data_IF_371835748080
#
_entry.id   IF_371835748080
#
_cell.length_a   1.000
_cell.length_b   1.000
_cell.length_c   1.000
_cell.angle_alpha   90.00
_cell.angle_beta   90.00
_cell.angle_gamma   90.00
#
_symmetry.space_group_name_H-M   'P 1'
#
loop_
_entity.id
_entity.type
_entity.pdbx_description
1 polymer ?
#
# COMPACT_ATOMS: atom_id res chain seq x y z
N UNK A 1 -0.41 13.12 13.42
CA UNK A 1 -1.20 14.16 13.11
C UNK A 1 -2.98 13.81 12.75
N UNK A 2 -3.44 14.61 12.99
CA UNK A 2 -4.96 14.65 12.55
C UNK A 2 -4.80 15.55 11.22
N UNK A 3 -5.65 14.76 10.17
CA UNK A 3 -5.78 15.37 8.61
C UNK A 3 -7.29 15.70 8.64
N UNK A 4 -7.65 17.31 8.38
CA UNK A 4 -8.98 17.25 8.30
C UNK A 4 -9.00 17.36 6.52
N UNK A 5 -8.84 17.48 5.78
CA UNK A 5 -8.86 16.93 4.42
C UNK A 5 -7.96 16.25 3.73
N UNK A 6 -8.68 14.91 2.81
CA UNK A 6 -7.28 14.11 2.47
C UNK A 6 -7.94 13.52 1.50
N UNK A 7 -6.98 13.84 0.41
CA UNK A 7 -7.42 14.06 -1.23
C UNK A 7 -6.60 12.71 -1.72
N UNK A 8 -7.53 11.66 -2.24
CA UNK A 8 -6.31 11.04 -3.10
C UNK A 8 -6.61 10.70 -4.58
N UNK A 9 -6.23 10.86 -5.55
CA UNK A 9 -6.36 10.86 -6.89
C UNK A 9 -5.29 10.11 -7.45
N UNK A 10 -5.87 9.06 -8.27
CA UNK A 10 -5.83 7.45 -8.58
C UNK A 10 -5.12 8.07 -10.47
N UNK A 11 -4.76 6.96 -11.24
CA UNK A 11 -4.37 7.93 -12.27
C UNK A 11 -5.46 7.51 -13.73
N UNK A 12 -6.40 6.63 -13.37
CA UNK A 12 -7.49 6.89 -13.76
C UNK A 12 -8.72 8.25 -13.72
N UNK A 13 -8.11 8.90 -12.73
CA UNK A 13 -8.82 10.47 -12.51
C UNK A 13 -10.36 10.16 -11.62
N UNK A 14 -10.07 8.99 -10.71
CA UNK A 14 -11.05 9.04 -9.73
C UNK A 14 -10.35 9.43 -8.57
N UNK A 15 -10.71 10.00 -7.91
CA UNK A 15 -10.92 11.27 -6.58
C UNK A 15 -11.60 9.80 -5.55
N UNK A 16 -10.62 9.87 -4.09
CA UNK A 16 -11.85 9.64 -3.32
C UNK A 16 -11.33 10.93 -1.87
N UNK A 17 -12.28 11.58 -1.50
CA UNK A 17 -11.84 12.48 -0.57
C UNK A 17 -12.36 11.88 0.95
N UNK A 18 -11.75 12.25 1.89
CA UNK A 18 -12.30 11.93 3.19
C UNK A 18 -11.27 12.69 4.60
N UNK A 19 -12.06 12.30 5.96
CA UNK A 19 -11.86 13.38 6.63
C UNK A 19 -11.54 13.11 7.95
N UNK A 20 -11.05 14.05 9.09
CA UNK A 20 -10.54 13.27 10.16
C UNK A 20 -10.24 11.75 10.38
N UNK A 21 -8.56 11.96 9.13
CA UNK A 21 -8.16 10.21 9.70
C UNK A 21 -6.40 10.87 10.41
N UNK A 22 -6.05 10.02 11.17
CA UNK A 22 -4.41 10.02 11.21
C UNK A 22 -3.62 9.15 9.85
N UNK A 23 -2.81 9.58 9.40
CA UNK A 23 -2.11 8.50 8.69
C UNK A 23 -0.86 7.86 9.28
N UNK A 24 -0.62 6.78 8.83
CA UNK A 24 1.01 5.91 9.14
C UNK A 24 1.17 5.30 7.68
N UNK A 25 2.50 5.01 7.54
CA UNK A 25 3.07 4.79 6.43
C UNK A 25 3.75 3.69 7.16
N UNK A 26 3.82 2.36 6.22
CA UNK A 26 4.72 1.58 5.90
C UNK A 26 5.38 1.21 5.26
N UNK A 27 6.57 1.47 4.89
CA UNK A 27 7.71 1.54 3.86
C UNK A 27 8.76 0.62 3.72
N UNK A 28 8.81 -0.41 4.68
CA UNK A 28 10.22 -1.27 4.69
C UNK A 28 10.27 -2.60 5.38
N UNK A 29 8.82 -3.35 5.04
CA UNK A 29 9.14 -4.75 5.49
C UNK A 29 9.34 -5.23 7.15
N UNK A 30 8.53 -4.52 7.97
CA UNK A 30 8.45 -5.19 9.44
C UNK A 30 7.17 -3.63 10.03
N UNK A 31 6.64 -4.94 10.91
CA UNK A 31 5.19 -3.93 11.81
C UNK A 31 5.47 -2.48 12.44
N UNK A 32 6.45 -1.74 11.79
CA UNK A 32 7.35 -0.21 11.95
C UNK A 32 6.37 0.40 11.39
N UNK A 33 5.46 1.14 12.00
CA UNK A 33 4.01 2.45 11.52
C UNK A 33 5.05 3.82 11.59
N UNK A 34 4.92 4.49 10.99
CA UNK A 34 5.52 6.25 10.90
C UNK A 34 4.04 6.78 10.78
N UNK A 35 4.08 7.16 11.61
CA UNK A 35 2.87 8.64 11.31
C UNK A 35 3.47 9.52 10.80
N UNK A 36 2.49 10.21 9.81
CA UNK A 36 2.76 11.17 8.79
C UNK A 36 2.78 12.61 9.82
N UNK A 37 3.92 13.26 9.26
CA UNK A 37 3.87 14.24 9.92
C UNK A 37 3.15 15.59 9.26
N UNK A 38 2.83 16.65 9.53
CA UNK A 38 2.46 17.76 9.50
C UNK A 38 3.47 18.38 8.37
N UNK A 39 3.40 18.94 6.91
CA UNK A 39 4.44 19.62 6.52
C UNK A 39 5.65 18.90 5.55
N UNK A 40 4.97 17.68 5.28
CA UNK A 40 5.39 16.43 5.03
C UNK A 40 5.83 16.66 3.59
N UNK A 41 6.55 15.85 2.71
CA UNK A 41 6.70 15.58 1.57
C UNK A 41 6.99 14.11 1.58
N UNK A 42 6.70 13.42 0.41
CA UNK A 42 7.50 11.72 0.37
C UNK A 42 6.78 11.31 -0.60
N UNK A 43 7.75 10.52 -1.72
CA UNK A 43 7.68 9.36 -2.78
C UNK A 43 8.31 8.13 -2.55
N UNK A 44 6.97 7.34 -2.96
CA UNK A 44 7.61 5.75 -2.50
C UNK A 44 6.88 5.21 -4.12
N UNK A 45 7.79 4.44 -4.17
CA UNK A 45 7.28 3.11 -5.42
C UNK A 45 6.41 1.85 -5.05
N UNK A 46 6.69 1.80 -3.61
CA UNK A 46 5.28 1.08 -3.13
C UNK A 46 5.20 1.60 -1.59
N UNK A 47 3.95 1.12 -0.93
CA UNK A 47 3.86 1.57 0.13
C UNK A 47 2.81 1.13 0.79
N UNK A 48 2.71 0.88 1.69
CA UNK A 48 1.03 0.92 3.05
C UNK A 48 0.61 1.36 3.64
N UNK A 49 -0.36 2.41 3.07
CA UNK A 49 -0.95 3.51 4.32
C UNK A 49 -2.28 3.23 4.75
N UNK A 50 -2.07 3.66 6.22
CA UNK A 50 -3.08 3.15 7.39
C UNK A 50 -3.86 4.51 7.79
N UNK A 51 -5.25 4.57 7.91
CA UNK A 51 -5.97 5.65 8.09
C UNK A 51 -7.02 4.96 8.96
N UNK A 52 -6.53 5.93 10.32
CA UNK A 52 -7.62 6.08 11.60
C UNK A 52 -8.09 6.67 12.22
N UNK A 53 -9.72 6.61 12.18
CA UNK A 53 -10.62 8.18 12.32
C UNK A 53 -11.14 7.05 14.16
N UNK A 54 -10.66 7.88 14.96
CA UNK A 54 -10.81 7.21 16.29
C UNK A 54 -12.30 7.61 17.07
N UNK A 55 -12.91 8.92 16.11
CA UNK A 55 -14.48 9.13 16.10
C UNK A 55 -15.47 8.41 15.92
N UNK A 56 -15.00 7.96 14.42
CA UNK A 56 -15.74 6.61 13.45
C UNK A 56 -15.55 5.81 14.28
N UNK A 57 -14.64 5.27 15.04
CA UNK A 57 -14.13 3.83 15.38
C UNK A 57 -14.42 3.39 13.90
N UNK A 58 -13.08 4.05 12.90
CA UNK A 58 -12.78 3.58 11.93
C UNK A 58 -11.90 3.46 11.44
N UNK A 59 -10.96 2.10 11.09
CA UNK A 59 -9.55 1.91 10.32
C UNK A 59 -9.62 0.85 8.82
N UNK A 60 -8.71 1.68 7.64
CA UNK A 60 -8.37 0.95 7.06
C UNK A 60 -7.00 1.22 6.88
N UNK A 61 -7.13 0.06 5.79
CA UNK A 61 -5.67 0.61 4.70
C UNK A 61 -5.66 0.28 3.56
N UNK A 62 -4.95 0.70 2.48
CA UNK A 62 -4.71 1.03 0.90
C UNK A 62 -3.37 0.54 0.28
N UNK A 63 -2.86 -0.20 -0.38
CA UNK A 63 -1.76 -0.33 -0.83
C UNK A 63 -1.45 0.82 -2.01
N UNK A 64 -0.79 1.47 -2.14
CA UNK A 64 -0.49 2.33 -3.56
C UNK A 64 1.00 1.95 -3.97
N UNK A 65 0.93 2.58 -4.92
CA UNK A 65 2.20 2.38 -6.01
C UNK A 65 2.07 3.66 -6.56
N UNK A 66 3.96 4.03 -7.23
CA UNK A 66 4.40 4.91 -7.61
C UNK A 66 3.29 6.19 -6.89
N UNK A 67 3.43 6.45 -5.34
CA UNK A 67 3.01 7.62 -4.92
C UNK A 67 3.95 8.48 -4.80
N UNK A 68 2.86 9.98 -4.67
CA UNK A 68 3.71 11.49 -4.18
C UNK A 68 2.49 11.85 -3.20
N UNK A 69 2.63 12.02 -1.86
CA UNK A 69 2.12 12.90 -1.06
C UNK A 69 2.69 14.36 -0.77
N UNK A 70 2.13 15.54 -0.25
CA UNK A 70 2.30 16.63 -0.12
C UNK A 70 1.15 16.51 1.29
N UNK A 71 1.69 16.93 2.38
CA UNK A 71 0.81 17.16 3.62
C UNK A 71 1.38 18.71 4.10
N UNK A 72 0.42 19.43 3.93
CA UNK A 72 0.46 20.83 4.33
C UNK A 72 -0.47 21.34 5.80
N UNK A 73 -0.02 21.46 6.71
CA UNK A 73 -0.34 21.36 7.84
C UNK A 73 -2.05 20.40 8.40
N UNK A 74 -3.35 20.68 7.63
CA UNK A 74 -4.20 19.76 8.14
C UNK A 74 -4.64 19.28 6.71
N UNK A 75 -3.89 19.17 5.59
CA UNK A 75 -4.34 18.67 4.25
C UNK A 75 -3.16 17.89 3.98
N UNK A 76 -3.64 17.08 3.30
CA UNK A 76 -3.07 16.16 2.38
C UNK A 76 -3.38 15.85 1.04
N UNK A 77 -2.57 16.09 0.28
CA UNK A 77 -2.95 15.26 -1.48
C UNK A 77 -1.80 14.48 -1.51
N UNK A 78 -2.32 12.96 -1.90
CA UNK A 78 -1.98 11.92 -2.45
C UNK A 78 -2.09 11.87 -3.68
N UNK A 79 -0.92 11.71 -4.87
CA UNK A 79 -1.42 11.17 -6.30
C UNK A 79 -0.61 9.78 -6.27
N UNK A 80 -1.29 8.56 -6.79
CA UNK A 80 -0.47 7.06 -7.05
C UNK A 80 -1.08 6.74 -8.12
N UNK A 81 -0.24 5.86 -8.98
CA UNK A 81 -1.01 4.97 -10.07
C UNK A 81 -1.34 3.77 -9.90
N UNK A 82 -1.60 3.58 -8.48
CA UNK A 82 -2.81 2.20 -8.08
C UNK A 82 -4.36 2.70 -8.81
N UNK A 83 -4.90 1.17 -8.60
CA UNK A 83 -6.55 1.07 -8.65
C UNK A 83 -6.88 1.65 -7.15
N UNK A 84 -8.10 2.12 -7.01
CA UNK A 84 -8.63 2.19 -6.01
C UNK A 84 -8.94 0.93 -4.92
N UNK A 85 -8.15 0.71 -3.95
CA UNK A 85 -8.49 -0.21 -2.84
C UNK A 85 -8.73 -0.37 -1.70
N UNK A 86 -9.25 -0.89 -0.60
CA UNK A 86 -9.08 -0.95 1.13
C UNK A 86 -9.34 -2.15 1.38
N UNK A 87 -8.46 -1.97 2.79
CA UNK A 87 -8.52 -3.31 3.25
C UNK A 87 -8.67 -3.04 4.81
N UNK A 88 -9.27 -4.30 5.51
CA UNK A 88 -10.14 -3.60 7.04
C UNK A 88 -9.57 -5.34 7.39
N UNK A 89 -8.85 -5.46 8.56
CA UNK A 89 -8.66 -6.20 10.11
C UNK A 89 -10.06 -7.50 10.06
N UNK A 90 -9.07 -8.72 8.93
CA UNK A 90 -10.39 -9.57 8.96
C UNK A 90 -10.32 -10.11 10.32
N UNK A 91 -11.81 -10.79 10.17
CA UNK A 91 -12.18 -11.76 11.71
C UNK A 91 -12.08 -12.50 11.72
N UNK A 92 -11.45 -13.63 10.80
CA UNK A 92 -10.49 -14.37 11.16
C UNK A 92 -9.49 -14.39 10.09
N UNK A 93 -8.81 -15.06 10.95
CA UNK A 93 -6.85 -15.23 10.24
C UNK A 93 -7.06 -16.16 8.79
N UNK A 94 -6.67 -15.39 7.73
CA UNK A 94 -6.36 -16.36 6.66
C UNK A 94 -5.08 -16.63 6.73
N UNK A 95 -4.67 -17.75 6.19
CA UNK A 95 -3.25 -18.40 5.93
C UNK A 95 -2.88 -18.63 4.44
N UNK A 96 -1.96 -17.76 4.15
CA UNK A 96 -1.71 -17.49 2.41
C UNK A 96 -0.42 -17.82 2.40
N UNK A 97 0.45 -18.52 3.51
CA UNK A 97 1.54 -18.95 3.49
C UNK A 97 1.87 -19.53 2.26
N UNK A 98 1.14 -20.43 1.21
CA UNK A 98 1.63 -20.76 0.54
C UNK A 98 1.55 -20.03 -0.98
N UNK A 99 0.94 -18.86 -0.84
CA UNK A 99 0.99 -17.98 -2.09
C UNK A 99 1.95 -17.73 -2.10
N UNK A 100 2.60 -16.70 -0.68
CA UNK A 100 4.16 -16.46 -0.70
C UNK A 100 5.31 -17.14 -1.08
N UNK A 101 4.82 -18.15 -0.93
CA UNK A 101 6.27 -19.34 -1.17
C UNK A 101 6.07 -19.97 -2.81
N UNK A 102 4.60 -19.15 -3.35
CA UNK A 102 4.51 -19.43 -5.06
C UNK A 102 5.60 -18.49 -5.63
N UNK A 103 5.15 -17.08 -5.14
CA UNK A 103 5.66 -15.65 -5.45
C UNK A 103 7.23 -15.60 -5.29
N UNK A 104 7.35 -15.98 -4.20
CA UNK A 104 9.25 -16.13 -4.31
C UNK A 104 9.86 -17.57 -4.89
N UNK A 105 9.13 -18.67 -5.05
CA UNK A 105 9.64 -19.05 -6.17
C UNK A 105 9.65 -18.64 -7.86
N UNK A 106 8.68 -18.06 -8.16
CA UNK A 106 9.09 -17.05 -9.51
C UNK A 106 9.45 -15.79 -9.50
N UNK A 107 9.99 -15.19 -8.66
CA UNK A 107 11.03 -14.34 -8.29
C UNK A 107 12.72 -15.13 -8.65
N UNK A 108 12.50 -16.02 -7.65
CA UNK A 108 13.95 -16.99 -7.86
C UNK A 108 14.06 -17.22 -9.16
N UNK A 109 13.34 -17.79 -10.10
CA UNK A 109 13.54 -18.28 -11.29
C UNK A 109 13.65 -17.22 -12.75
N UNK A 110 13.00 -15.89 -11.84
CA UNK A 110 13.32 -15.06 -13.41
C UNK A 110 14.63 -14.01 -12.73
N UNK A 111 15.04 -14.07 -11.61
CA UNK A 111 16.75 -13.64 -10.80
C UNK A 111 17.31 -14.88 -11.48
N UNK A 112 17.17 -15.87 -11.65
CA UNK A 112 17.77 -16.85 -12.15
C UNK A 112 18.58 -16.80 -13.61
N UNK A 113 17.78 -16.46 -14.41
CA UNK A 113 17.88 -16.13 -16.06
C UNK A 113 18.81 -14.51 -15.66
N UNK A 114 19.42 -13.84 -14.86
CA UNK A 114 19.78 -12.64 -14.56
C UNK A 114 21.51 -12.95 -15.59
N UNK A 115 21.73 -14.31 -15.30
CA UNK A 115 23.03 -14.72 -16.39
C UNK A 115 23.55 -14.20 -17.57
N UNK A 116 22.24 -13.94 -18.19
CA UNK A 116 22.09 -13.39 -19.75
C UNK A 116 21.70 -11.92 -19.71
N UNK A 117 21.51 -11.25 -18.68
CA UNK A 117 20.55 -9.69 -18.47
C UNK A 117 19.06 -10.33 -18.78
N UNK A 118 18.47 -9.43 -18.31
CA UNK A 118 16.47 -9.12 -18.03
C UNK A 118 16.45 -8.60 -19.57
N UNK A 119 15.54 -9.25 -19.90
CA UNK A 119 14.34 -8.48 -21.37
C UNK A 119 13.36 -7.97 -20.61
N UNK A 120 12.73 -6.33 -21.07
CA UNK A 120 12.44 -5.97 -20.62
C UNK A 120 10.78 -6.50 -20.62
N UNK A 121 10.46 -7.73 -21.02
CA UNK A 121 9.74 -7.89 -20.31
C UNK A 121 9.76 -8.94 -18.79
N UNK A 122 10.73 -9.57 -18.86
CA UNK A 122 11.62 -10.35 -17.55
C UNK A 122 10.97 -8.73 -16.45
N UNK A 123 11.55 -7.81 -16.59
CA UNK A 123 12.06 -6.72 -15.63
C UNK A 123 10.71 -6.68 -15.58
N UNK A 124 9.45 -5.81 -16.02
CA UNK A 124 8.36 -5.62 -15.97
C UNK A 124 7.65 -6.51 -15.20
N UNK A 125 7.46 -8.30 -15.17
CA UNK A 125 6.81 -9.22 -14.86
C UNK A 125 7.75 -9.46 -13.32
N UNK A 126 9.18 -9.22 -12.90
CA UNK A 126 9.73 -9.10 -11.42
C UNK A 126 9.03 -8.16 -10.94
N UNK A 127 8.67 -6.85 -11.32
CA UNK A 127 8.07 -5.33 -10.75
C UNK A 127 6.96 -5.99 -10.24
N UNK A 128 6.12 -6.48 -11.24
CA UNK A 128 4.41 -7.21 -10.96
C UNK A 128 4.85 -8.44 -9.75
N UNK A 129 5.49 -9.24 -9.85
CA UNK A 129 5.77 -9.87 -8.81
C UNK A 129 6.29 -9.79 -7.29
N UNK A 130 7.35 -8.49 -7.37
CA UNK A 130 7.68 -8.32 -5.94
C UNK A 130 6.28 -7.28 -5.70
N UNK A 131 5.54 -6.32 -6.58
CA UNK A 131 4.11 -5.49 -5.68
C UNK A 131 3.66 -7.05 -5.36
N UNK A 132 3.29 -7.77 -6.04
CA UNK A 132 2.83 -8.90 -5.91
C UNK A 132 3.00 -9.63 -4.15
N UNK A 133 3.85 -9.71 -3.82
CA UNK A 133 4.58 -10.19 -2.97
C UNK A 133 4.64 -9.36 -2.10
N UNK A 134 4.81 -8.18 -1.82
CA UNK A 134 4.38 -7.01 -0.57
C UNK A 134 2.95 -6.97 -0.51
N UNK A 135 2.04 -7.23 -1.57
CA UNK A 135 0.78 -7.12 -0.95
C UNK A 135 0.50 -8.60 0.05
N UNK A 136 0.87 -9.58 -0.12
CA UNK A 136 0.01 -10.70 -0.06
C UNK A 136 1.47 -10.66 1.46
N UNK A 137 2.50 -10.31 1.69
CA UNK A 137 2.99 -10.17 2.85
C UNK A 137 2.30 -9.35 3.83
N UNK A 138 2.33 -8.44 3.51
CA UNK A 138 1.56 -7.52 4.45
C UNK A 138 0.12 -7.67 5.13
N UNK A 139 -0.64 -8.33 4.05
CA UNK A 139 -2.47 -9.14 4.24
C UNK A 139 -2.07 -10.14 4.97
N UNK A 140 -0.62 -10.92 5.08
CA UNK A 140 -0.47 -11.91 6.02
C UNK A 140 -0.34 -11.60 7.53
N UNK A 141 0.60 -10.09 7.55
CA UNK A 141 1.25 -10.82 8.68
C UNK A 141 0.51 -9.43 8.98
N UNK A 142 -0.64 -8.51 8.70
CA UNK A 142 -1.56 -7.82 9.71
C UNK A 142 -2.34 -8.32 9.52
N UNK A 143 -3.11 -9.58 9.10
CA UNK A 143 -4.19 -9.60 8.74
C UNK A 143 -5.65 -9.21 8.43
N UNK A 144 -5.26 -8.59 6.94
CA UNK A 144 -6.18 -7.72 6.63
C UNK A 144 -6.58 -8.43 5.25
N UNK A 145 -8.20 -8.19 5.08
CA UNK A 145 -8.91 -8.26 4.01
C UNK A 145 -9.19 -7.57 2.97
N UNK A 146 -9.29 -7.53 1.90
CA UNK A 146 -10.30 -6.46 0.58
C UNK A 146 -11.70 -6.45 1.02
N UNK A 147 -12.05 -4.73 0.92
CA UNK A 147 -13.45 -4.25 1.16
C UNK A 147 -13.77 -3.84 -0.15
N UNK A 148 -15.14 -3.80 -0.47
CA UNK A 148 -15.47 -2.55 -1.32
C UNK A 148 -15.13 -1.14 -0.92
N UNK A 149 -15.50 -0.58 0.43
CA UNK A 149 -15.71 0.41 0.64
C UNK A 149 -14.70 0.88 1.81
N UNK A 150 -14.39 1.85 2.33
CA UNK A 150 -13.42 2.00 3.47
C UNK A 150 -14.39 2.15 4.68
N UNK A 151 -15.51 2.78 4.17
CA UNK A 151 -16.38 2.99 5.67
C UNK A 151 -16.84 1.58 6.19
#
# INVERSE_FOLDING_TARGET
MLFKNINITYLNGKNIQFNDYEIFINHNDEDNWVELDKNSVGSYSKVLLRFRNKKLNNEFYTFLESVSFIADMENIDIKTFSSQNFYKKAKKTKNQRGELAELKKKMREISSNQHFGWIIDEVIEMDELENSYFICLMKNLLNIEEVENYE
#
